data_IF_395545293329
#
_entry.id   IF_395545293329
#
_cell.length_a   1.000
_cell.length_b   1.000
_cell.length_c   1.000
_cell.angle_alpha   90.00
_cell.angle_beta   90.00
_cell.angle_gamma   90.00
#
_symmetry.space_group_name_H-M   'P 1'
#
loop_
_entity.id
_entity.type
_entity.pdbx_description
1 polymer ?
#
# COMPACT_ATOMS: atom_id res chain seq x y z
N UNK A 1 -26.29 -3.21 -18.21
CA UNK A 1 -25.67 -1.60 -18.14
C UNK A 1 -26.09 -0.83 -16.92
N UNK A 2 -27.41 -0.81 -17.16
CA UNK A 2 -28.41 0.52 -16.56
C UNK A 2 -28.19 -0.11 -15.15
N UNK A 3 -28.48 -1.13 -14.78
CA UNK A 3 -28.50 -1.82 -13.33
C UNK A 3 -26.94 -1.61 -12.28
N UNK A 4 -25.79 -1.38 -13.42
CA UNK A 4 -24.84 -1.32 -12.59
C UNK A 4 -24.22 0.26 -12.03
N UNK A 5 -24.91 0.87 -12.92
CA UNK A 5 -25.01 2.26 -13.07
C UNK A 5 -25.61 3.05 -11.53
N UNK A 6 -26.78 2.05 -11.04
CA UNK A 6 -27.55 2.63 -10.05
C UNK A 6 -27.41 1.60 -9.09
N UNK A 7 -26.53 0.49 -8.86
CA UNK A 7 -26.08 0.05 -7.75
C UNK A 7 -24.83 0.64 -6.85
N UNK A 8 -25.20 0.45 -5.76
CA UNK A 8 -24.99 1.69 -4.62
C UNK A 8 -23.27 0.96 -4.32
N UNK A 9 -23.18 -0.24 -4.51
CA UNK A 9 -21.83 -0.67 -4.65
C UNK A 9 -20.64 -0.28 -5.80
N UNK A 10 -21.46 -0.66 -6.73
CA UNK A 10 -20.51 0.52 -8.45
C UNK A 10 -20.07 1.61 -7.45
N UNK A 11 -21.51 2.27 -7.34
CA UNK A 11 -20.94 3.88 -7.25
C UNK A 11 -19.54 4.18 -6.15
N UNK A 12 -19.85 3.66 -4.80
CA UNK A 12 -19.23 3.67 -4.04
C UNK A 12 -17.37 3.03 -4.21
N UNK A 13 -17.21 2.32 -5.64
CA UNK A 13 -15.86 1.99 -6.02
C UNK A 13 -15.84 2.50 -7.05
N UNK A 14 -15.98 4.26 -7.75
CA UNK A 14 -15.74 4.69 -8.86
C UNK A 14 -14.75 5.52 -8.73
N UNK A 15 -13.66 4.98 -9.04
CA UNK A 15 -12.40 5.31 -8.66
C UNK A 15 -11.48 5.48 -7.70
N UNK A 16 -11.89 4.40 -6.89
CA UNK A 16 -11.17 3.51 -6.06
C UNK A 16 -11.98 4.04 -4.23
N UNK A 17 -11.55 3.45 -3.47
CA UNK A 17 -12.00 3.36 -1.96
C UNK A 17 -11.05 4.72 -1.40
N UNK A 18 -9.67 4.78 -1.73
CA UNK A 18 -8.31 5.24 -0.83
C UNK A 18 -7.58 6.04 -1.69
N UNK A 19 -7.04 7.22 -0.94
CA UNK A 19 -6.74 8.15 -1.38
C UNK A 19 -5.20 8.61 -0.80
N UNK A 20 -4.23 9.05 -1.58
CA UNK A 20 -2.98 9.97 -0.92
C UNK A 20 -3.42 10.97 -1.00
N UNK A 21 -3.00 11.73 0.63
CA UNK A 21 -3.02 13.24 0.63
C UNK A 21 -1.63 13.48 1.61
N UNK A 22 -1.29 14.81 1.09
CA UNK A 22 -0.19 15.03 2.21
C UNK A 22 -0.11 15.75 3.04
N UNK A 23 0.47 15.44 4.60
CA UNK A 23 0.36 15.86 5.72
C UNK A 23 1.21 17.10 6.11
N UNK A 24 1.78 17.73 4.86
CA UNK A 24 2.60 19.03 5.44
C UNK A 24 2.00 20.55 4.52
N UNK A 25 2.01 21.01 4.74
CA UNK A 25 1.95 22.47 3.74
C UNK A 25 2.84 22.65 2.59
N UNK A 26 2.55 22.65 1.37
CA UNK A 26 3.47 22.99 0.47
C UNK A 26 3.16 24.19 -0.30
N UNK A 27 2.58 25.30 0.59
CA UNK A 27 1.98 26.28 0.22
C UNK A 27 2.97 27.62 -0.56
N UNK A 28 4.24 27.55 0.10
CA UNK A 28 5.73 28.76 0.00
C UNK A 28 6.37 28.20 -0.93
N UNK A 29 7.91 28.52 -0.93
CA UNK A 29 9.04 28.47 -1.65
C UNK A 29 9.41 28.07 -0.27
N UNK A 30 10.20 28.20 0.66
CA UNK A 30 10.25 28.11 1.88
C UNK A 30 9.83 26.43 2.27
N UNK A 31 8.43 26.33 2.06
CA UNK A 31 7.50 24.97 2.60
C UNK A 31 8.12 23.60 1.79
N UNK A 32 8.35 24.10 0.64
CA UNK A 32 9.25 23.69 -0.82
C UNK A 32 10.38 23.09 -0.51
N UNK A 33 11.41 23.70 -0.07
CA UNK A 33 12.78 23.33 0.54
C UNK A 33 12.85 22.92 1.58
N UNK A 34 11.96 22.71 2.79
CA UNK A 34 12.16 22.01 3.95
C UNK A 34 11.28 20.19 3.48
N UNK A 35 10.38 20.55 2.55
CA UNK A 35 9.71 18.63 2.24
C UNK A 35 10.46 18.55 0.82
N UNK A 36 11.27 18.92 0.76
CA UNK A 36 12.29 18.54 -0.86
C UNK A 36 13.31 19.04 -0.77
N UNK A 37 13.71 19.09 -2.31
CA UNK A 37 15.33 19.88 -1.92
C UNK A 37 15.03 21.53 -1.84
N UNK A 38 16.37 21.67 -1.12
CA UNK A 38 17.75 21.39 -0.15
C UNK A 38 17.19 20.53 0.81
N UNK A 39 16.53 21.00 1.48
CA UNK A 39 16.13 20.73 3.01
C UNK A 39 16.09 18.86 3.05
N UNK A 40 15.57 18.53 2.01
CA UNK A 40 15.25 16.58 2.62
C UNK A 40 16.47 16.05 2.28
N UNK A 41 17.59 16.68 1.61
CA UNK A 41 19.25 15.48 1.76
C UNK A 41 19.48 15.70 2.96
N UNK A 42 19.57 16.62 3.96
CA UNK A 42 19.98 16.54 5.35
C UNK A 42 19.00 15.24 6.42
N UNK A 43 18.13 14.81 5.61
CA UNK A 43 17.09 14.16 6.44
C UNK A 43 17.67 12.26 5.49
N UNK A 44 17.92 12.54 4.60
CA UNK A 44 18.64 11.35 3.81
C UNK A 44 19.67 10.97 4.13
N UNK A 45 21.05 11.97 4.25
CA UNK A 45 22.15 11.76 5.08
C UNK A 45 22.16 11.37 6.51
N UNK A 46 20.99 11.62 7.55
CA UNK A 46 20.83 11.06 8.45
C UNK A 46 20.08 9.79 8.77
N UNK A 47 19.66 9.46 7.64
CA UNK A 47 18.91 7.85 7.25
C UNK A 47 20.22 6.94 7.23
N UNK A 48 21.07 7.81 6.08
CA UNK A 48 22.14 7.01 6.00
C UNK A 48 23.26 6.34 6.99
N UNK A 49 23.27 7.46 7.80
CA UNK A 49 24.39 7.37 9.05
C UNK A 49 23.62 6.31 9.91
N UNK A 50 22.21 6.20 9.78
CA UNK A 50 21.20 5.37 10.82
C UNK A 50 20.20 4.94 10.28
N UNK A 51 20.19 3.99 9.65
CA UNK A 51 18.76 3.24 9.20
C UNK A 51 17.89 3.19 9.48
N UNK A 52 17.88 3.09 11.03
CA UNK A 52 16.57 3.13 12.00
C UNK A 52 16.39 4.35 11.62
N UNK A 53 16.85 5.08 11.60
CA UNK A 53 15.99 6.57 11.91
C UNK A 53 14.88 6.67 10.67
N UNK A 54 14.87 5.64 9.75
CA UNK A 54 13.77 5.94 8.52
C UNK A 54 12.53 5.65 9.04
N UNK A 55 12.16 4.91 10.31
CA UNK A 55 10.93 4.89 11.08
C UNK A 55 10.35 6.23 11.88
N UNK A 56 11.05 6.82 12.15
CA UNK A 56 11.14 8.46 12.64
C UNK A 56 11.20 9.23 11.92
N UNK A 57 11.45 9.20 10.43
CA UNK A 57 11.68 10.22 9.69
C UNK A 57 10.86 10.19 8.69
N UNK A 58 10.27 8.89 8.33
CA UNK A 58 9.75 8.39 7.03
C UNK A 58 8.03 8.17 7.19
N UNK A 59 7.26 8.00 6.34
CA UNK A 59 5.79 7.55 6.23
C UNK A 59 6.48 5.78 6.96
N UNK A 60 7.59 5.15 6.87
CA UNK A 60 8.20 3.86 7.43
C UNK A 60 7.44 3.29 8.94
N UNK A 61 7.05 4.35 9.53
CA UNK A 61 6.80 4.32 10.45
C UNK A 61 5.09 3.96 10.86
N UNK A 62 4.18 4.40 10.22
CA UNK A 62 2.85 3.99 9.93
C UNK A 62 2.24 3.33 8.53
N UNK A 63 3.30 2.58 7.62
CA UNK A 63 2.85 1.97 6.43
C UNK A 63 2.89 0.25 6.28
N UNK A 64 1.85 0.04 6.07
CA UNK A 64 1.32 -1.57 5.77
C UNK A 64 1.24 -1.60 3.77
N UNK A 65 2.17 -2.57 3.40
CA UNK A 65 2.08 -3.10 1.89
C UNK A 65 1.01 -4.02 2.42
N UNK A 66 -0.15 -4.79 1.71
CA UNK A 66 -1.28 -5.41 1.53
C UNK A 66 -1.03 -5.98 0.42
N UNK A 67 -0.52 -7.42 -0.09
CA UNK A 67 0.48 -7.89 -0.75
C UNK A 67 -0.57 -9.05 -1.27
N UNK A 68 -0.80 -9.12 -2.21
CA UNK A 68 -1.65 -10.47 -2.99
C UNK A 68 -1.16 -10.85 -4.44
N UNK A 69 -1.52 -11.75 -4.81
CA UNK A 69 -1.63 -12.64 -6.31
C UNK A 69 -2.84 -12.59 -6.66
N UNK A 70 -4.24 -12.28 -6.29
CA UNK A 70 -5.28 -12.87 -6.26
C UNK A 70 -5.93 -14.20 -6.53
N UNK A 71 -4.82 -14.93 -6.30
CA UNK A 71 -5.16 -16.39 -6.51
C UNK A 71 -6.24 -17.11 -5.42
N UNK A 72 -6.84 -16.58 -4.06
CA UNK A 72 -7.83 -17.28 -3.66
C UNK A 72 -8.69 -16.23 -2.84
N UNK A 73 -9.56 -15.16 -3.71
CA UNK A 73 -10.25 -14.15 -3.21
C UNK A 73 -11.43 -14.27 -3.04
N UNK A 74 -12.12 -13.90 -1.97
CA UNK A 74 -13.63 -14.35 -1.26
C UNK A 74 -13.89 -15.51 -1.70
N UNK A 75 -13.98 -16.28 -1.91
CA UNK A 75 -14.61 -17.60 -2.65
C UNK A 75 -14.56 -17.50 -4.11
N UNK A 76 -14.41 -16.83 -4.72
CA UNK A 76 -13.91 -16.58 -6.10
C UNK A 76 -12.98 -17.66 -6.80
N UNK A 77 -12.00 -17.63 -5.80
CA UNK A 77 -10.80 -18.51 -6.32
C UNK A 77 -10.01 -17.63 -7.02
N UNK A 78 -9.34 -18.02 -8.11
CA UNK A 78 -7.98 -17.50 -8.89
C UNK A 78 -9.03 -16.75 -9.92
N UNK A 79 -8.71 -15.50 -9.54
CA UNK A 79 -9.42 -14.27 -10.28
C UNK A 79 -8.57 -13.39 -11.06
N UNK A 80 -7.08 -13.61 -10.72
CA UNK A 80 -5.94 -12.39 -10.84
C UNK A 80 -5.90 -11.38 -9.95
N UNK A 81 -4.76 -10.27 -10.23
CA UNK A 81 -4.01 -9.58 -9.73
C UNK A 81 -5.55 -8.11 -9.46
N UNK A 82 -5.71 -7.93 -10.70
CA UNK A 82 -5.97 -6.36 -11.01
C UNK A 82 -7.62 -6.73 -10.33
N UNK A 83 -8.83 -8.07 -10.30
CA UNK A 83 -9.72 -8.31 -9.97
C UNK A 83 -9.71 -8.42 -8.42
N UNK A 84 -8.64 -8.42 -7.70
CA UNK A 84 -8.03 -8.42 -6.47
C UNK A 84 -8.06 -7.08 -5.64
N UNK A 85 -7.59 -5.93 -6.94
CA UNK A 85 -7.23 -4.75 -6.03
C UNK A 85 -8.75 -4.33 -5.20
N UNK A 86 -9.89 -4.00 -5.42
CA UNK A 86 -10.87 -4.09 -4.95
C UNK A 86 -10.80 -4.51 -3.29
N UNK A 87 -10.72 -5.52 -2.99
CA UNK A 87 -10.37 -5.85 -1.94
C UNK A 87 -9.67 -6.02 -1.01
N UNK A 88 -8.04 -5.29 -1.68
CA UNK A 88 -7.16 -4.73 -1.39
C UNK A 88 -7.63 -3.55 -0.47
N UNK A 89 -7.90 -2.77 -1.34
CA UNK A 89 -8.46 -1.48 -1.31
C UNK A 89 -9.29 -1.46 -0.07
N UNK A 90 -10.34 -2.68 0.14
CA UNK A 90 -11.33 -2.53 1.43
C UNK A 90 -9.91 -2.91 2.88
N UNK A 91 -9.74 -3.57 2.63
CA UNK A 91 -8.51 -3.71 3.30
C UNK A 91 -7.42 -2.28 3.84
N UNK A 92 -7.03 -2.45 2.94
CA UNK A 92 -6.52 -0.80 3.61
C UNK A 92 -7.05 0.08 4.19
N UNK A 93 -8.59 0.47 3.50
CA UNK A 93 -9.56 0.79 4.62
C UNK A 93 -9.87 0.63 5.43
N UNK A 94 -10.37 -0.89 6.32
CA UNK A 94 -10.02 -1.29 7.41
C UNK A 94 -8.77 -0.78 8.55
N UNK A 95 -7.45 -0.59 7.78
CA UNK A 95 -6.26 -0.67 8.65
C UNK A 95 -6.24 0.53 8.78
N UNK A 96 -7.01 1.77 8.05
CA UNK A 96 -7.03 3.16 8.71
C UNK A 96 -7.95 3.42 9.24
N UNK A 97 -9.38 2.35 9.17
CA UNK A 97 -10.46 2.84 10.20
C UNK A 97 -10.32 2.44 11.58
N UNK A 98 -9.79 1.35 11.67
CA UNK A 98 -9.67 0.56 12.87
C UNK A 98 -8.14 0.30 14.12
N UNK A 99 -6.96 1.10 12.91
CA UNK A 99 -5.65 1.20 13.63
C UNK A 99 -4.62 2.39 13.36
N UNK A 100 -5.86 3.23 12.36
CA UNK A 100 -5.22 4.50 11.94
C UNK A 100 -3.57 4.27 11.32
N UNK A 101 -3.91 3.21 10.69
CA UNK A 101 -2.45 2.89 9.62
C UNK A 101 -2.63 3.09 8.16
N UNK A 102 -2.02 3.49 7.72
CA UNK A 102 -1.68 3.85 6.12
C UNK A 102 -1.26 2.34 5.31
N UNK A 103 -2.43 1.77 4.91
CA UNK A 103 -1.89 0.87 4.12
C UNK A 103 -1.60 0.73 2.28
N UNK A 104 -1.16 0.04 2.04
CA UNK A 104 -0.75 0.12 0.22
C UNK A 104 -1.23 -1.05 -0.25
N UNK A 105 -2.32 -0.99 -1.32
CA UNK A 105 -2.61 -2.43 -1.83
C UNK A 105 -1.39 -2.66 -3.16
N UNK A 106 -0.95 -4.17 -3.14
CA UNK A 106 0.14 -4.26 -4.13
C UNK A 106 -0.70 -5.70 -4.55
N UNK A 107 -0.73 -5.07 -5.58
CA UNK A 107 -1.53 -6.45 -6.59
C UNK A 107 -0.60 -7.31 -7.52
N UNK A 108 0.16 -8.37 -7.15
CA UNK A 108 1.16 -9.14 -7.89
C UNK A 108 0.96 -10.09 -9.36
N UNK A 109 1.21 -9.83 -10.77
CA UNK A 109 0.70 -10.58 -11.52
C UNK A 109 1.66 -11.52 -11.87
N UNK A 110 2.19 -12.61 -10.61
CA UNK A 110 2.17 -13.86 -10.17
C UNK A 110 1.96 -14.80 -9.63
N UNK A 111 1.88 -16.22 -9.66
CA UNK A 111 1.64 -17.15 -8.83
C UNK A 111 3.29 -17.82 -8.13
N UNK A 112 4.02 -17.41 -8.40
CA UNK A 112 5.25 -18.03 -8.05
C UNK A 112 6.20 -17.23 -6.85
N UNK A 113 6.23 -18.34 -5.83
CA UNK A 113 6.38 -18.31 -4.66
C UNK A 113 7.30 -17.29 -4.29
N UNK A 114 8.44 -17.91 -5.41
CA UNK A 114 10.21 -17.09 -4.99
C UNK A 114 9.66 -15.89 -5.50
N UNK A 115 8.93 -15.29 -6.57
CA UNK A 115 8.64 -14.29 -6.98
C UNK A 115 8.77 -13.11 -5.80
N UNK A 116 7.63 -13.72 -5.09
CA UNK A 116 6.68 -12.91 -4.24
C UNK A 116 7.54 -13.08 -3.13
N UNK A 117 8.30 -13.92 -2.70
CA UNK A 117 9.26 -13.68 -1.76
C UNK A 117 9.90 -12.63 -1.83
N UNK A 118 10.94 -12.79 -3.10
CA UNK A 118 11.51 -11.95 -3.44
C UNK A 118 10.95 -10.39 -3.46
N UNK A 119 9.75 -9.72 -4.33
CA UNK A 119 9.26 -8.94 -4.20
C UNK A 119 9.31 -8.56 -3.00
N UNK A 120 8.41 -9.11 -2.38
CA UNK A 120 8.46 -8.62 -0.92
C UNK A 120 9.58 -8.36 0.11
N UNK A 121 10.69 -9.06 -0.10
CA UNK A 121 11.97 -8.63 0.17
C UNK A 121 12.31 -6.60 -0.52
N UNK A 122 12.19 -7.20 -1.41
CA UNK A 122 12.57 -5.61 -2.32
C UNK A 122 12.25 -4.53 -1.62
N UNK A 123 10.88 -4.75 -1.82
CA UNK A 123 9.99 -3.29 -1.29
C UNK A 123 9.68 -3.41 0.14
N UNK A 124 10.11 -4.10 1.42
CA UNK A 124 9.85 -4.44 2.94
C UNK A 124 10.66 -2.74 3.01
N UNK A 125 11.62 -2.64 2.89
CA UNK A 125 12.71 -1.06 3.25
C UNK A 125 12.01 0.11 3.28
N UNK A 126 10.40 0.29 2.79
CA UNK A 126 9.22 1.46 2.44
C UNK A 126 8.49 1.47 3.41
N UNK A 127 8.43 0.24 3.78
CA UNK A 127 7.43 -0.38 4.54
C UNK A 127 7.63 -0.28 6.31
N UNK A 128 6.75 -0.33 6.76
CA UNK A 128 6.66 -0.76 8.69
C UNK A 128 6.38 -2.01 8.72
N UNK A 129 5.42 -2.59 8.24
CA UNK A 129 4.69 -3.98 7.80
C UNK A 129 4.18 -4.49 6.60
N UNK A 130 4.16 -6.04 6.38
CA UNK A 130 3.74 -6.50 5.26
C UNK A 130 2.89 -7.69 5.77
N UNK A 131 1.43 -7.23 5.19
CA UNK A 131 0.10 -8.26 5.16
C UNK A 131 0.44 -9.14 3.71
N UNK A 132 0.36 -10.45 4.09
CA UNK A 132 -0.16 -10.90 2.82
C UNK A 132 -1.67 -11.26 2.74
N UNK A 133 -1.99 -11.35 1.84
CA UNK A 133 -3.60 -11.25 1.80
C UNK A 133 -3.97 -11.68 0.41
N UNK A 134 -5.03 -13.26 0.62
CA UNK A 134 -5.70 -13.90 -0.35
C UNK A 134 -5.40 -14.51 -1.61
N UNK A 135 -4.22 -14.60 -0.71
CA UNK A 135 -3.45 -16.11 -1.54
C UNK A 135 -3.25 -17.28 -1.31
N UNK A 136 -3.77 -17.85 -2.49
CA UNK A 136 -3.98 -19.66 -1.88
C UNK A 136 -2.92 -20.52 -1.26
N UNK A 137 -3.57 -21.44 -0.56
CA UNK A 137 -2.55 -22.54 0.30
C UNK A 137 -2.33 -23.50 -0.99
N UNK A 138 -1.00 -23.80 -0.74
CA UNK A 138 -0.21 -24.22 0.35
C UNK A 138 0.83 -22.94 0.23
N UNK A 139 0.72 -21.88 -0.63
CA UNK A 139 1.39 -20.93 -1.45
C UNK A 139 1.78 -19.37 0.18
N UNK A 140 0.87 -19.94 0.72
CA UNK A 140 0.85 -18.86 1.78
C UNK A 140 1.18 -18.78 3.07
N UNK A 141 1.97 -19.88 3.17
CA UNK A 141 3.00 -20.37 3.75
C UNK A 141 4.51 -20.23 3.67
#
# INVERSE_FOLDING_TARGET
>A
TVRKVSDRTFLLHLGGKIEVTSKVPLKTRDDLSRAYTPGVARISQAIAADPADARRLTIKRNTVAVVTDGSAVLGLGNIGPEAALPVMEGKAALFKRFADVDAWPICLDTNDVDEIVRTVQLIAPGFGGINLEDISAPRCF
#
